data_IF_962276974080
#
_entry.id   IF_962276974080
#
_cell.length_a   1.000
_cell.length_b   1.000
_cell.length_c   1.000
_cell.angle_alpha   90.00
_cell.angle_beta   90.00
_cell.angle_gamma   90.00
#
_symmetry.space_group_name_H-M   'P 1'
#
loop_
_entity.id
_entity.type
_entity.pdbx_description
1 polymer ?
#
# COMPACT_ATOMS: atom_id res chain seq x y z
N UNK A 1 9.66 19.35 -8.44
CA UNK A 1 9.30 18.14 -8.33
C UNK A 1 10.03 17.30 -9.24
N UNK A 2 11.22 16.45 -9.09
CA UNK A 2 11.94 15.46 -9.25
C UNK A 2 11.26 14.50 -10.60
N UNK A 3 9.97 14.32 -10.06
CA UNK A 3 8.34 13.00 -10.60
C UNK A 3 7.82 13.59 -11.83
N UNK A 4 7.94 15.14 -12.30
CA UNK A 4 7.34 15.70 -13.71
C UNK A 4 5.93 16.17 -13.31
N UNK A 5 5.57 16.19 -12.11
CA UNK A 5 4.08 16.66 -11.02
C UNK A 5 3.66 18.19 -10.39
N UNK A 6 2.55 17.96 -9.64
CA UNK A 6 2.62 19.34 -9.41
C UNK A 6 3.30 19.72 -8.18
N UNK A 7 3.37 21.10 -8.05
CA UNK A 7 3.67 21.36 -6.49
C UNK A 7 3.20 20.48 -5.35
N UNK A 8 4.13 20.52 -4.30
CA UNK A 8 2.97 19.92 -2.87
C UNK A 8 2.12 20.34 -2.17
N UNK A 9 2.13 21.88 -2.38
CA UNK A 9 1.09 22.73 -2.03
C UNK A 9 -0.51 21.99 -2.78
N UNK A 10 -0.62 21.72 -4.19
CA UNK A 10 -1.13 21.69 -4.86
C UNK A 10 -1.92 20.27 -4.47
N UNK A 11 -1.09 19.48 -4.41
CA UNK A 11 -1.26 18.18 -3.84
C UNK A 11 -1.53 17.55 -2.10
N UNK A 12 -1.56 19.17 -1.27
CA UNK A 12 -2.34 19.25 -0.16
C UNK A 12 -3.75 19.81 -0.53
N UNK A 13 -3.78 20.71 -1.66
CA UNK A 13 -5.67 20.96 -1.97
C UNK A 13 -6.19 19.93 -2.40
N UNK A 14 -5.37 18.98 -2.90
CA UNK A 14 -6.05 17.66 -3.36
C UNK A 14 -6.56 16.49 -3.09
N UNK A 15 -5.74 17.16 -1.75
CA UNK A 15 -6.30 15.75 -0.56
C UNK A 15 -5.06 14.85 -0.12
N UNK A 16 -4.19 15.16 -0.29
CA UNK A 16 -2.59 14.29 -0.16
C UNK A 16 -2.87 13.93 1.84
N UNK A 17 -2.24 13.20 2.00
CA UNK A 17 -2.38 12.83 3.50
C UNK A 17 -1.37 13.84 4.43
N UNK A 18 -1.66 14.79 5.13
CA UNK A 18 -1.15 15.54 6.15
C UNK A 18 -1.72 15.17 7.45
N UNK A 19 -0.74 14.62 8.44
CA UNK A 19 -0.95 14.67 9.82
C UNK A 19 -2.02 15.07 10.55
N UNK A 20 -0.82 16.68 10.43
CA UNK A 20 -1.40 17.78 10.96
C UNK A 20 -2.79 18.48 10.81
N UNK A 21 -3.36 18.25 9.29
CA UNK A 21 -4.57 18.60 8.48
C UNK A 21 -5.99 17.63 9.13
N UNK A 22 -5.57 16.09 9.40
CA UNK A 22 -6.45 15.17 9.83
C UNK A 22 -7.01 15.05 11.52
N UNK A 23 -5.96 15.80 12.08
CA UNK A 23 -6.64 15.79 13.89
C UNK A 23 -6.72 17.50 13.59
N UNK A 24 -7.16 18.70 12.46
CA UNK A 24 -7.18 20.06 12.66
C UNK A 24 -8.63 19.42 13.57
N UNK A 25 -9.14 21.29 13.73
CA UNK A 25 -10.70 21.59 13.93
C UNK A 25 -11.36 20.59 13.41
N UNK A 26 -11.07 20.77 11.75
CA UNK A 26 -11.82 20.58 10.64
C UNK A 26 -12.26 19.08 10.33
N UNK A 27 -11.13 18.33 11.18
CA UNK A 27 -11.63 17.13 11.08
C UNK A 27 -11.28 16.54 9.62
N UNK A 28 -10.27 16.29 9.24
CA UNK A 28 -9.62 16.51 7.64
C UNK A 28 -10.06 14.53 7.46
N UNK A 29 -10.32 13.47 7.85
CA UNK A 29 -9.95 12.77 7.81
C UNK A 29 -10.00 11.77 6.29
N UNK A 30 -10.63 12.55 5.56
CA UNK A 30 -10.67 12.35 4.11
C UNK A 30 -9.29 11.83 3.81
N UNK A 31 -8.39 12.62 4.29
CA UNK A 31 -6.99 12.02 3.61
C UNK A 31 -6.11 10.76 4.29
N UNK A 32 -6.85 10.49 4.77
CA UNK A 32 -6.70 9.13 5.32
C UNK A 32 -7.06 8.34 3.59
N UNK A 33 -7.93 8.58 3.06
CA UNK A 33 -8.34 7.30 1.56
C UNK A 33 -7.86 8.62 0.52
N UNK A 34 -7.69 9.57 0.15
CA UNK A 34 -7.61 9.94 -0.94
C UNK A 34 -5.87 10.20 -1.33
N UNK A 35 -5.19 10.27 -0.67
CA UNK A 35 -3.77 10.21 -0.73
C UNK A 35 -3.86 8.63 -1.70
N UNK A 36 -4.16 7.59 -1.29
CA UNK A 36 -4.33 6.41 -2.25
C UNK A 36 -4.15 6.72 -3.95
N UNK A 37 -5.15 7.44 -4.62
CA UNK A 37 -5.38 8.39 -5.35
C UNK A 37 -4.28 9.32 -6.27
N UNK A 38 -4.29 9.81 -5.43
CA UNK A 38 -3.33 10.66 -5.95
C UNK A 38 -1.87 10.74 -6.00
N UNK A 39 -0.95 11.33 -6.74
CA UNK A 39 0.51 10.76 -7.35
C UNK A 39 1.74 12.04 -7.34
N UNK A 40 2.71 12.07 -7.04
CA UNK A 40 3.83 12.60 -7.14
C UNK A 40 3.98 13.12 -8.55
N UNK A 41 3.38 12.90 -9.77
CA UNK A 41 3.80 13.42 -11.15
C UNK A 41 3.65 12.32 -11.88
N UNK A 42 3.78 11.96 -13.16
CA UNK A 42 3.86 10.94 -14.34
C UNK A 42 4.64 10.06 -14.28
N UNK A 43 5.77 10.49 -13.35
CA UNK A 43 6.99 9.10 -13.36
C UNK A 43 6.12 8.27 -12.63
N UNK A 44 6.01 8.49 -11.04
CA UNK A 44 5.53 8.12 -9.81
C UNK A 44 4.43 7.34 -10.62
N UNK A 45 3.43 7.28 -11.27
CA UNK A 45 2.22 7.22 -11.13
C UNK A 45 2.67 5.99 -12.51
N UNK A 46 3.59 6.14 -13.74
CA UNK A 46 3.32 5.02 -14.26
C UNK A 46 4.50 4.02 -13.56
N UNK A 47 4.81 4.32 -12.92
CA UNK A 47 6.05 3.14 -11.90
C UNK A 47 4.97 1.89 -11.03
N UNK A 48 4.11 3.08 -10.62
CA UNK A 48 3.02 2.79 -9.55
C UNK A 48 2.02 1.63 -10.27
N UNK A 49 1.61 2.14 -11.60
CA UNK A 49 0.40 1.14 -12.80
C UNK A 49 1.39 0.11 -12.75
N UNK A 50 2.45 -0.12 -13.53
CA UNK A 50 3.40 -0.90 -13.68
C UNK A 50 3.29 -2.20 -13.07
N UNK A 51 3.55 -1.42 -11.63
CA UNK A 51 3.63 -2.63 -10.46
C UNK A 51 2.76 -3.04 -10.39
N UNK A 52 1.66 -2.36 -10.12
CA UNK A 52 0.24 -2.63 -9.97
C UNK A 52 -0.59 -3.79 -10.64
N UNK A 53 -0.60 -3.02 -12.25
CA UNK A 53 -1.02 -4.11 -12.87
C UNK A 53 -0.54 -5.48 -12.79
N UNK A 54 1.03 -5.37 -12.99
CA UNK A 54 2.10 -6.78 -12.52
C UNK A 54 1.73 -7.52 -11.58
N UNK A 55 0.99 -7.23 -10.58
CA UNK A 55 0.74 -7.87 -8.37
C UNK A 55 -0.85 -8.28 -8.96
N UNK A 56 -1.67 -6.98 -9.50
CA UNK A 56 -3.42 -7.23 -9.10
C UNK A 56 -3.77 -8.29 -9.96
N UNK A 57 -2.96 -8.19 -11.04
CA UNK A 57 -3.87 -9.32 -12.36
C UNK A 57 -4.47 -10.48 -12.26
N UNK A 58 -2.91 -11.19 -11.88
CA UNK A 58 -2.71 -12.62 -11.33
C UNK A 58 -3.88 -12.68 -9.74
N UNK A 59 -3.91 -11.43 -9.29
CA UNK A 59 -3.73 -11.76 -7.40
C UNK A 59 -5.84 -11.94 -7.91
N UNK A 60 -6.28 -10.92 -8.64
CA UNK A 60 -7.69 -10.66 -8.83
C UNK A 60 -8.24 -12.07 -9.30
N UNK A 61 -8.23 -12.98 -10.59
CA UNK A 61 -8.02 -14.46 -10.33
C UNK A 61 -8.74 -15.61 -9.55
N UNK A 62 -7.26 -15.28 -8.36
CA UNK A 62 -7.09 -16.21 -7.45
C UNK A 62 -8.02 -15.56 -6.35
N UNK A 63 -8.23 -14.31 -5.55
CA UNK A 63 -8.77 -13.62 -4.63
C UNK A 63 -10.13 -13.07 -5.25
N UNK A 64 -9.98 -12.80 -6.47
CA UNK A 64 -11.48 -12.14 -6.96
C UNK A 64 -11.26 -10.69 -6.76
N UNK A 65 -11.90 -9.83 -7.63
CA UNK A 65 -11.51 -8.16 -7.75
C UNK A 65 -12.05 -7.14 -6.82
N UNK A 66 -13.55 -8.04 -6.13
CA UNK A 66 -14.12 -7.36 -4.75
C UNK A 66 -12.78 -7.28 -3.90
N UNK A 67 -12.71 -8.85 -3.35
CA UNK A 67 -11.13 -8.43 -2.33
C UNK A 67 -10.35 -8.16 -2.40
N UNK A 68 -9.33 -7.96 -3.92
CA UNK A 68 -8.41 -7.19 -3.99
C UNK A 68 -8.60 -6.02 -3.95
N UNK A 69 -9.58 -5.09 -4.57
CA UNK A 69 -10.11 -4.05 -4.00
C UNK A 69 -10.34 -3.71 -2.39
N UNK A 70 -11.36 -4.30 -1.94
CA UNK A 70 -11.33 -4.18 -0.14
C UNK A 70 -9.69 -4.32 0.74
N UNK A 71 -9.09 -4.97 0.42
CA UNK A 71 -7.46 -5.44 0.65
C UNK A 71 -6.41 -4.25 0.36
N UNK A 72 -6.66 -3.66 -1.00
CA UNK A 72 -6.34 -2.44 -1.49
C UNK A 72 -6.32 -1.45 -0.79
N UNK A 73 -7.64 -0.81 -0.44
CA UNK A 73 -8.19 0.11 0.21
C UNK A 73 -8.18 0.19 1.41
N UNK A 74 -8.59 -1.03 2.44
CA UNK A 74 -7.96 -0.62 4.04
C UNK A 74 -7.06 -0.81 4.06
N UNK A 75 -5.38 -1.29 3.61
CA UNK A 75 -4.28 -1.17 3.64
C UNK A 75 -3.98 0.48 3.07
N UNK A 76 -4.20 0.86 2.11
CA UNK A 76 -3.95 2.36 2.07
C UNK A 76 -4.23 3.02 3.20
N UNK A 77 -5.61 2.89 3.53
CA UNK A 77 -5.49 3.88 4.44
C UNK A 77 -5.55 3.57 6.10
N UNK A 78 -4.96 2.03 6.29
CA UNK A 78 -4.11 1.80 7.98
C UNK A 78 -2.79 2.06 7.39
N UNK A 79 -1.80 2.30 5.98
CA UNK A 79 -0.82 2.70 6.28
C UNK A 79 -0.70 4.22 6.25
N UNK A 80 -1.72 4.97 5.29
CA UNK A 80 -2.46 6.61 6.02
C UNK A 80 -2.03 6.99 6.96
N UNK A 81 -2.82 6.00 7.56
CA UNK A 81 -3.03 5.87 9.14
C UNK A 81 -1.51 5.96 9.87
N UNK A 82 -1.25 4.88 10.17
CA UNK A 82 -0.02 4.74 10.61
C UNK A 82 1.17 5.76 10.39
N UNK A 83 1.45 6.35 8.88
CA UNK A 83 2.57 7.45 8.55
C UNK A 83 1.92 9.06 9.26
N UNK A 84 0.24 8.62 9.19
CA UNK A 84 0.11 10.34 9.91
C UNK A 84 0.20 10.22 11.50
N UNK A 85 0.35 9.15 12.46
CA UNK A 85 0.73 8.97 13.48
C UNK A 85 2.59 9.49 13.85
N UNK A 86 3.64 9.02 12.86
CA UNK A 86 4.65 8.46 13.03
C UNK A 86 5.15 9.93 12.28
N UNK A 87 4.94 10.38 11.29
CA UNK A 87 5.35 11.44 10.28
C UNK A 87 4.21 12.63 10.11
N UNK A 88 3.67 13.33 11.09
CA UNK A 88 2.31 14.17 10.76
C UNK A 88 2.56 15.31 9.97
N UNK A 89 3.92 15.52 10.09
CA UNK A 89 3.80 16.92 8.95
C UNK A 89 4.35 16.47 7.49
N UNK A 90 5.04 15.54 7.42
CA UNK A 90 5.67 15.08 5.86
C UNK A 90 4.08 14.59 4.61
N UNK A 91 4.13 15.43 4.05
CA UNK A 91 3.23 15.42 2.49
C UNK A 91 3.30 13.92 1.95
N UNK A 92 2.45 13.66 2.04
CA UNK A 92 2.38 12.11 0.68
C UNK A 92 1.37 11.66 0.42
N UNK A 93 1.94 11.06 -0.70
CA UNK A 93 0.74 10.45 -2.14
C UNK A 93 0.70 9.78 -2.55
N UNK A 94 0.29 8.49 -2.90
CA UNK A 94 0.46 7.17 -3.76
C UNK A 94 -0.04 6.05 -3.38
N UNK A 95 -0.66 5.25 -4.28
CA UNK A 95 -0.92 4.08 -3.96
C UNK A 95 -0.06 3.09 -3.19
N UNK A 96 1.11 3.39 -3.18
CA UNK A 96 1.97 2.49 -2.71
C UNK A 96 2.46 1.39 -0.96
N UNK A 97 1.18 2.97 -0.08
CA UNK A 97 0.74 1.48 0.80
C UNK A 97 -0.34 0.71 0.46
N UNK A 98 -1.10 0.92 0.11
CA UNK A 98 -1.86 -0.13 -0.44
C UNK A 98 -1.53 -1.35 -1.50
N UNK A 99 -0.51 -0.90 -2.11
CA UNK A 99 0.47 -2.00 -2.58
C UNK A 99 1.33 -2.90 -1.55
N UNK A 100 2.16 -2.25 -0.70
CA UNK A 100 2.43 -3.17 0.15
C UNK A 100 1.72 -3.94 1.09
N UNK A 101 0.02 -3.14 1.12
CA UNK A 101 -1.11 -4.03 1.77
C UNK A 101 -1.48 -5.43 0.67
N UNK A 102 -1.52 -5.62 -0.48
CA UNK A 102 -1.53 -6.63 -1.51
C UNK A 102 0.09 -7.43 -0.92
N UNK A 103 1.44 -6.98 -0.91
CA UNK A 103 2.10 -7.99 -0.58
C UNK A 103 2.02 -8.56 0.85
N UNK A 104 1.85 -7.62 1.67
CA UNK A 104 1.01 -8.13 3.03
C UNK A 104 0.22 -9.34 3.26
N UNK A 105 -1.07 -8.86 2.21
CA UNK A 105 -2.05 -10.04 1.85
C UNK A 105 -1.63 -11.36 1.27
N UNK A 106 -0.41 -11.05 0.19
CA UNK A 106 0.15 -12.35 -0.21
C UNK A 106 1.01 -13.17 1.04
N UNK A 107 1.72 -12.60 1.92
CA UNK A 107 2.39 -13.02 2.92
C UNK A 107 1.34 -13.83 3.53
N UNK A 108 0.12 -13.34 3.92
CA UNK A 108 -1.10 -13.71 4.34
C UNK A 108 -1.37 -14.98 3.83
N UNK A 109 -1.67 -15.05 2.73
CA UNK A 109 -2.24 -16.12 1.94
C UNK A 109 -1.29 -17.05 2.28
N UNK A 110 0.01 -17.05 1.53
CA UNK A 110 1.26 -18.00 1.76
C UNK A 110 1.60 -18.97 2.85
N UNK A 111 0.93 -18.10 4.18
CA UNK A 111 1.47 -18.57 5.53
C UNK A 111 0.16 -19.55 5.60
N UNK A 112 -1.17 -18.98 5.10
CA UNK A 112 -2.58 -20.00 5.45
C UNK A 112 -2.33 -21.36 4.69
N UNK A 113 -1.78 -20.94 3.53
CA UNK A 113 -2.01 -22.28 2.79
C UNK A 113 -0.69 -22.69 1.80
N UNK A 114 0.32 -22.74 2.88
CA UNK A 114 1.49 -22.96 2.07
C UNK A 114 1.73 -24.72 1.80
N UNK A 115 0.77 -25.30 2.01
CA UNK A 115 1.11 -26.90 1.65
C UNK A 115 0.35 -26.93 0.89
N UNK A 116 -0.04 -26.54 -0.09
CA UNK A 116 -1.21 -26.26 -0.88
C UNK A 116 -0.47 -24.91 -2.05
N UNK A 117 0.12 -24.45 -2.12
CA UNK A 117 0.80 -23.94 -3.03
C UNK A 117 2.28 -24.73 -3.67
N UNK A 118 2.16 -24.33 -5.05
CA UNK A 118 3.11 -25.21 -5.94
C UNK A 118 4.61 -25.37 -5.13
N UNK A 119 4.92 -23.94 -5.07
CA UNK A 119 6.34 -23.44 -4.79
C UNK A 119 6.61 -22.29 -3.56
N UNK A 120 5.73 -22.89 -2.67
CA UNK A 120 5.73 -21.80 -1.16
C UNK A 120 7.14 -20.82 -0.93
N UNK A 121 8.22 -21.49 -0.88
CA UNK A 121 9.51 -21.43 -0.80
C UNK A 121 9.87 -20.01 -1.32
N UNK A 122 9.58 -20.17 -2.88
CA UNK A 122 9.96 -19.56 -3.96
C UNK A 122 9.31 -18.34 -3.55
N UNK A 123 7.93 -18.26 -4.08
CA UNK A 123 7.51 -17.43 -3.55
C UNK A 123 7.52 -16.28 -2.51
N UNK A 124 7.86 -17.20 -0.90
CA UNK A 124 8.24 -16.54 -0.16
C UNK A 124 9.50 -15.64 -0.19
N UNK A 125 10.53 -16.12 -0.72
CA UNK A 125 11.84 -15.77 -1.14
C UNK A 125 11.45 -14.25 -2.25
N UNK A 126 10.67 -14.51 -2.84
CA UNK A 126 10.46 -13.48 -4.09
C UNK A 126 9.65 -12.38 -3.47
N UNK A 127 8.47 -12.47 -2.75
CA UNK A 127 7.72 -10.99 -2.08
C UNK A 127 8.41 -10.48 -1.51
N UNK A 128 9.95 -11.75 -0.11
CA UNK A 128 10.40 -10.65 0.40
C UNK A 128 11.67 -9.94 -0.14
N UNK A 129 12.00 -10.27 -1.13
CA UNK A 129 13.23 -9.49 -1.89
C UNK A 129 12.39 -8.27 -2.05
N UNK A 130 11.18 -8.61 -2.82
CA UNK A 130 10.35 -7.12 -3.51
C UNK A 130 10.23 -6.13 -2.25
N UNK A 131 9.78 -6.81 -1.12
CA UNK A 131 9.52 -5.85 0.24
C UNK A 131 10.86 -4.90 0.62
N UNK A 132 11.70 -6.05 0.47
CA UNK A 132 13.14 -5.49 1.57
C UNK A 132 13.65 -4.36 0.16
N UNK A 133 13.70 -4.64 -1.24
CA UNK A 133 13.87 -3.77 -2.12
C UNK A 133 13.33 -2.20 -2.22
N UNK A 134 12.21 -2.85 -1.77
CA UNK A 134 11.03 -1.52 -1.89
C UNK A 134 11.42 -0.68 -0.43
N UNK A 135 11.88 -1.11 0.67
CA UNK A 135 12.35 -0.67 1.70
C UNK A 135 13.31 0.20 1.82
N UNK A 136 14.25 -0.65 1.21
CA UNK A 136 15.50 0.05 0.64
C UNK A 136 15.48 1.58 -0.22
N UNK A 137 14.84 1.30 -1.00
CA UNK A 137 13.44 2.45 -1.79
C UNK A 137 13.34 3.69 -1.19
N UNK A 138 12.97 3.20 0.30
CA UNK A 138 12.22 4.10 0.71
C UNK A 138 13.07 4.49 2.00
N UNK A 139 14.26 4.08 1.87
CA UNK A 139 15.71 4.84 2.69
C UNK A 139 15.88 6.40 2.07
N UNK A 140 15.36 6.82 0.30
CA UNK A 140 15.86 8.09 -0.48
C UNK A 140 14.70 8.75 0.77
N UNK A 141 15.27 10.34 0.82
CA UNK A 141 14.79 11.19 1.44
C UNK A 141 12.61 11.22 0.92
N UNK A 142 11.53 11.74 1.56
CA UNK A 142 10.46 11.78 0.90
C UNK A 142 9.50 10.45 0.61
N UNK A 143 9.97 9.15 0.75
CA UNK A 143 9.30 8.09 0.31
C UNK A 143 9.07 7.70 2.46
N UNK A 144 8.32 6.96 2.05
CA UNK A 144 7.08 6.68 3.85
C UNK A 144 7.40 5.63 3.96
N UNK A 145 7.94 5.32 4.62
CA UNK A 145 7.99 3.69 5.17
C UNK A 145 7.47 3.59 6.18
N UNK A 146 6.65 4.19 7.31
CA UNK A 146 5.36 3.78 7.54
C UNK A 146 4.57 3.66 7.33
N UNK A 147 3.93 4.26 6.09
CA UNK A 147 2.88 3.79 4.89
C UNK A 147 2.88 2.85 4.89
N UNK A 148 4.17 2.25 4.23
CA UNK A 148 4.52 0.91 3.50
C UNK A 148 4.59 -0.15 4.77
N UNK A 149 4.89 -0.71 5.97
CA UNK A 149 5.12 -0.95 6.85
C UNK A 149 3.85 -1.15 7.22
N UNK A 150 2.51 0.24 7.24
CA UNK A 150 1.18 -0.16 8.18
C UNK A 150 0.27 -0.77 7.23
N UNK A 151 0.75 -0.42 5.66
CA UNK A 151 -0.24 -1.02 4.54
C UNK A 151 0.17 -2.65 4.30
N UNK A 152 1.15 -3.13 4.75
CA UNK A 152 2.06 -4.10 5.02
C UNK A 152 1.11 -5.40 6.03
N UNK A 153 1.23 -4.61 7.30
CA UNK A 153 0.56 -5.33 8.27
C UNK A 153 -0.83 -5.38 8.62
N UNK A 154 -1.81 -4.18 7.63
CA UNK A 154 -2.92 -4.31 8.00
C UNK A 154 -4.10 -5.02 6.78
N UNK A 155 -3.05 -5.54 5.07
CA UNK A 155 -3.15 -5.95 4.20
C UNK A 155 -3.16 -7.38 4.79
N UNK A 156 -1.68 -7.99 5.40
CA UNK A 156 -1.35 -9.41 6.33
C UNK A 156 -2.80 -9.15 7.08
N UNK A 157 -3.39 -8.58 8.20
CA UNK A 157 -4.39 -9.20 9.01
C UNK A 157 -5.97 -8.98 8.62
N UNK A 158 -6.00 -8.13 7.55
CA UNK A 158 -7.03 -8.43 6.65
C UNK A 158 -7.42 -9.35 5.79
N UNK A 159 -6.26 -9.78 5.14
CA UNK A 159 -6.32 -11.16 4.33
C UNK A 159 -6.41 -12.78 5.18
N UNK A 160 -6.11 -13.03 6.54
CA UNK A 160 -6.20 -13.79 7.48
C UNK A 160 -7.38 -14.04 8.19
N UNK A 161 -8.43 -12.18 7.98
CA UNK A 161 -9.52 -12.81 8.79
C UNK A 161 -10.64 -12.95 6.72
N UNK A 162 -10.51 -12.34 5.99
CA UNK A 162 -11.18 -12.52 4.95
C UNK A 162 -11.12 -13.16 3.72
N UNK A 163 -10.19 -14.23 3.58
CA UNK A 163 -9.70 -14.96 2.87
C UNK A 163 -9.95 -16.21 3.70
N UNK A 164 -10.48 -17.02 2.35
CA UNK A 164 -10.52 -18.53 2.75
C UNK A 164 -9.22 -19.65 3.08
N UNK A 165 -9.46 -20.35 3.65
CA UNK A 165 -8.07 -21.13 4.32
C UNK A 165 -8.56 -22.34 3.36
N UNK A 166 -7.40 -22.92 2.06
CA UNK A 166 -7.98 -23.76 1.15
C UNK A 166 -7.91 -24.99 2.12
N UNK A 167 -9.22 -25.77 2.19
CA UNK A 167 -9.59 -26.91 3.21
C UNK A 167 -9.64 -28.23 1.97
N UNK A 168 -8.91 -29.52 2.27
CA UNK A 168 -9.50 -30.55 1.93
C UNK A 168 -10.64 -30.96 1.71
#
# INVERSE_FOLDING_TARGET
NPLIGPPEATLVQLGAKQGTLIISPNWQVYRLLTPIFLHGGIVHLCLNMMWQMSVMLPLERHWGCIFVCFIYLISGVGGNLLSALFLPEIVTVGASSSLFGILGGIYADLWMNWRYMPSPKRDFILITIQVVAQVIVGLIPWIDNFAHVGGLLVGFLSTMIFIPRMRH
#
